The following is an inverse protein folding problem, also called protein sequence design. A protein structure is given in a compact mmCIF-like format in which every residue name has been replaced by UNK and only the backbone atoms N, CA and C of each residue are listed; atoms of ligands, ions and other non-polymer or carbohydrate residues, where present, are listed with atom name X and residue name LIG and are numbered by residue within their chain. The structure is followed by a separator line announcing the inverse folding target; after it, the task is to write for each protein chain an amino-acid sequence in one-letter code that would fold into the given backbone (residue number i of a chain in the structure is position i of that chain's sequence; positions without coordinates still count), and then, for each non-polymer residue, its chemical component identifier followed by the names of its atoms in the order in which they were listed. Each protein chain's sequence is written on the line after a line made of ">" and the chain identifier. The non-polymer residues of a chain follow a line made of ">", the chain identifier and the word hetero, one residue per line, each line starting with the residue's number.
data_IF_274465978007
#
_entry.id   IF_274465978007
#
_cell.length_a   1.000
_cell.length_b   1.000
_cell.length_c   1.000
_cell.angle_alpha   90.00
_cell.angle_beta   90.00
_cell.angle_gamma   90.00
#
_symmetry.space_group_name_H-M   'P 1'
#
loop_
_entity.id
_entity.type
_entity.pdbx_description
1 polymer ?
#
# COMPACT_ATOMS: atom_id res chain seq x y z
N UNK A 1 -19.88 -33.19 -29.55
CA UNK A 1 -21.28 -33.10 -29.85
C UNK A 1 -21.80 -32.18 -28.83
N UNK A 2 -21.88 -30.99 -28.97
CA UNK A 2 -21.47 -30.05 -29.63
C UNK A 2 -22.76 -29.97 -30.76
N UNK A 3 -23.99 -29.38 -29.96
CA UNK A 3 -24.40 -28.21 -30.61
C UNK A 3 -25.23 -27.06 -29.90
N UNK A 4 -25.18 -25.76 -30.10
CA UNK A 4 -26.26 -24.76 -28.73
C UNK A 4 -26.76 -24.33 -28.64
N UNK A 5 -27.60 -23.71 -27.92
CA UNK A 5 -29.09 -23.30 -27.48
C UNK A 5 -29.44 -21.70 -28.60
N UNK A 6 -30.68 -22.20 -29.34
CA UNK A 6 -30.87 -21.26 -30.03
C UNK A 6 -31.89 -20.76 -29.49
N UNK A 7 -31.54 -19.00 -29.41
CA UNK A 7 -32.52 -17.83 -28.87
C UNK A 7 -33.12 -16.98 -29.82
N UNK A 8 -33.51 -17.47 -30.95
CA UNK A 8 -34.79 -16.97 -31.71
C UNK A 8 -36.36 -17.03 -30.83
N UNK A 9 -36.68 -16.39 -29.97
CA UNK A 9 -37.98 -15.96 -29.97
C UNK A 9 -37.86 -14.60 -29.22
N UNK A 10 -37.65 -13.36 -29.80
CA UNK A 10 -38.37 -12.39 -29.50
C UNK A 10 -40.05 -11.68 -29.72
N UNK A 11 -40.45 -11.24 -29.63
CA UNK A 11 -41.88 -10.17 -28.80
C UNK A 11 -43.41 -10.46 -29.41
N UNK A 12 -43.92 -9.94 -28.12
CA UNK A 12 -45.09 -9.57 -28.85
C UNK A 12 -45.41 -8.05 -27.48
N UNK A 13 -45.11 -7.11 -27.70
CA UNK A 13 -45.56 -6.07 -28.32
C UNK A 13 -46.27 -4.95 -27.30
N UNK A 14 -45.74 -3.85 -26.84
CA UNK A 14 -46.47 -2.80 -25.23
C UNK A 14 -47.00 -1.97 -26.96
N UNK A 15 -48.06 -1.49 -26.74
CA UNK A 15 -48.59 -0.28 -27.53
C UNK A 15 -48.03 0.81 -27.37
N UNK A 16 -47.67 1.58 -28.31
CA UNK A 16 -47.50 3.48 -28.31
C UNK A 16 -48.60 3.78 -28.70
N UNK A 17 -49.35 5.01 -28.40
CA UNK A 17 -49.37 6.20 -29.61
C UNK A 17 -48.56 6.71 -30.27
N UNK A 18 -48.56 7.26 -31.46
CA UNK A 18 -47.63 7.76 -32.47
C UNK A 18 -47.40 9.34 -32.97
N UNK A 19 -46.44 9.38 -33.38
CA UNK A 19 -46.08 10.34 -34.47
C UNK A 19 -44.93 10.86 -34.05
N UNK A 20 -43.96 11.24 -35.57
CA UNK A 20 -43.95 11.28 -36.49
C UNK A 20 -42.79 10.79 -37.28
N UNK A 21 -42.90 10.21 -38.46
CA UNK A 21 -42.08 9.49 -39.42
C UNK A 21 -41.05 10.24 -39.96
N UNK A 22 -39.94 9.99 -39.38
CA UNK A 22 -38.17 9.79 -40.10
C UNK A 22 -37.95 8.39 -40.19
N UNK A 23 -37.64 7.97 -41.30
CA UNK A 23 -37.26 6.45 -41.29
C UNK A 23 -35.62 6.49 -40.60
N UNK A 24 -35.54 5.57 -39.44
CA UNK A 24 -34.22 5.27 -38.71
C UNK A 24 -33.69 4.78 -39.47
N UNK A 25 -32.16 5.17 -39.92
CA UNK A 25 -31.32 4.33 -40.75
C UNK A 25 -30.85 3.60 -39.66
N UNK A 26 -30.73 2.33 -40.30
CA UNK A 26 -29.90 1.39 -39.15
C UNK A 26 -28.47 2.05 -38.98
N UNK A 27 -27.70 2.41 -37.41
CA UNK A 27 -26.88 3.02 -37.46
C UNK A 27 -25.83 1.64 -37.57
N UNK A 28 -24.58 2.02 -38.89
CA UNK A 28 -23.61 1.25 -38.74
C UNK A 28 -22.53 1.67 -37.79
N UNK A 29 -21.78 0.75 -37.54
CA UNK A 29 -20.39 1.09 -36.93
C UNK A 29 -20.01 2.40 -37.33
N UNK A 30 -20.06 2.30 -38.72
CA UNK A 30 -18.69 3.52 -39.56
C UNK A 30 -19.90 4.63 -39.50
N UNK A 31 -21.19 4.95 -39.66
CA UNK A 31 -22.19 6.01 -39.11
C UNK A 31 -21.61 6.30 -37.51
N UNK A 32 -21.67 5.55 -36.75
CA UNK A 32 -20.98 6.08 -35.17
C UNK A 32 -19.94 6.80 -35.24
N UNK A 33 -18.66 5.97 -35.96
CA UNK A 33 -16.93 6.34 -36.09
C UNK A 33 -17.52 7.65 -37.33
N UNK A 34 -18.46 7.88 -38.17
CA UNK A 34 -18.29 9.10 -38.83
C UNK A 34 -18.97 10.42 -37.99
N UNK A 35 -19.97 9.82 -36.62
CA UNK A 35 -20.28 10.68 -35.92
C UNK A 35 -19.44 11.32 -34.81
N UNK A 36 -18.63 10.52 -34.35
CA UNK A 36 -17.41 10.74 -33.75
C UNK A 36 -16.57 11.64 -33.86
N UNK A 37 -16.40 11.36 -35.51
CA UNK A 37 -14.94 12.28 -35.73
C UNK A 37 -15.53 13.48 -36.71
N UNK A 38 -17.43 13.53 -36.89
CA UNK A 38 -17.87 14.56 -36.37
C UNK A 38 -17.97 15.99 -35.27
N UNK A 39 -18.11 14.88 -34.08
CA UNK A 39 -18.01 15.46 -32.95
C UNK A 39 -16.46 15.84 -32.65
N UNK A 40 -15.39 15.64 -33.16
CA UNK A 40 -14.27 15.53 -32.78
C UNK A 40 -13.83 16.74 -33.45
N UNK A 41 -14.32 16.82 -34.50
CA UNK A 41 -13.83 18.05 -35.12
C UNK A 41 -15.03 19.53 -34.70
N UNK A 42 -15.90 19.22 -34.34
CA UNK A 42 -16.88 20.20 -33.97
C UNK A 42 -16.33 20.56 -32.32
N UNK A 43 -15.52 19.71 -31.84
CA UNK A 43 -14.50 19.75 -30.87
C UNK A 43 -13.44 20.68 -31.23
N UNK A 44 -13.17 20.32 -32.00
CA UNK A 44 -12.13 21.28 -32.50
C UNK A 44 -12.11 22.68 -33.11
N UNK A 45 -13.42 22.69 -33.39
CA UNK A 45 -13.49 23.81 -33.86
C UNK A 45 -14.51 24.92 -32.78
N UNK A 46 -14.79 24.31 -31.55
CA UNK A 46 -15.17 25.32 -30.49
C UNK A 46 -13.84 25.42 -29.62
N UNK A 47 -12.86 24.58 -29.69
CA UNK A 47 -11.29 24.74 -29.42
C UNK A 47 -10.50 25.88 -30.14
N UNK A 48 -10.85 26.10 -31.25
CA UNK A 48 -10.13 27.05 -32.43
C UNK A 48 -11.05 28.44 -31.91
N UNK A 49 -12.48 28.27 -32.04
CA UNK A 49 -13.42 29.32 -31.80
C UNK A 49 -13.11 30.30 -30.11
N UNK A 50 -12.48 29.33 -29.07
CA UNK A 50 -12.27 29.60 -27.63
C UNK A 50 -11.16 30.16 -27.56
N UNK A 51 -9.93 29.85 -28.56
CA UNK A 51 -8.22 30.26 -28.82
C UNK A 51 -8.38 31.47 -29.72
N UNK A 52 -9.69 31.78 -30.10
CA UNK A 52 -9.96 32.88 -30.93
C UNK A 52 -10.34 34.48 -30.06
N UNK A 53 -11.30 33.56 -29.09
CA UNK A 53 -11.87 34.32 -28.07
C UNK A 53 -11.52 34.90 -26.93
N UNK A 54 -10.05 34.16 -26.59
CA UNK A 54 -8.74 34.82 -25.62
C UNK A 54 -7.56 35.55 -25.95
N UNK A 55 -8.07 36.31 -26.88
CA UNK A 55 -7.21 37.54 -27.35
C UNK A 55 -7.55 38.68 -27.06
N UNK A 56 -8.92 38.96 -26.47
CA UNK A 56 -8.94 40.13 -25.72
C UNK A 56 -9.30 39.73 -24.20
N UNK A 57 -8.82 39.66 -23.08
CA UNK A 57 -8.98 39.75 -21.77
C UNK A 57 -7.82 39.52 -20.72
N UNK A 58 -7.53 40.10 -20.39
CA UNK A 58 -6.00 39.52 -18.75
C UNK A 58 -6.38 38.97 -17.22
N UNK A 59 -5.93 38.34 -16.98
CA UNK A 59 -5.43 37.72 -16.02
C UNK A 59 -6.67 36.19 -15.23
N UNK A 60 -5.42 35.59 -15.31
CA UNK A 60 -5.09 34.45 -13.95
C UNK A 60 -5.28 33.16 -13.86
N UNK A 61 -4.27 32.84 -13.39
CA UNK A 61 -3.75 31.33 -13.22
C UNK A 61 -2.97 30.67 -14.49
N UNK A 62 -2.04 30.52 -14.06
CA UNK A 62 -1.08 29.75 -14.95
C UNK A 62 -0.24 28.47 -14.35
N UNK A 63 -1.53 27.88 -13.64
CA UNK A 63 -0.98 26.12 -13.64
C UNK A 63 -1.00 25.20 -14.73
N UNK A 64 -1.45 25.72 -15.46
CA UNK A 64 -1.17 24.42 -16.58
C UNK A 64 -0.14 24.77 -17.59
N UNK A 65 0.69 26.13 -17.83
CA UNK A 65 1.60 25.94 -17.97
C UNK A 65 3.21 25.59 -17.36
N UNK A 66 2.91 25.20 -16.41
CA UNK A 66 3.88 24.79 -15.56
C UNK A 66 4.26 23.20 -15.81
N UNK A 67 2.90 22.35 -15.83
CA UNK A 67 3.19 21.04 -16.17
C UNK A 67 3.52 20.62 -17.46
N UNK A 68 2.82 21.23 -18.65
CA UNK A 68 3.07 21.22 -19.76
C UNK A 68 4.73 21.30 -20.15
N UNK A 69 5.61 22.43 -19.26
CA UNK A 69 6.72 22.62 -19.78
C UNK A 69 7.40 21.78 -18.65
N UNK A 70 7.21 21.25 -18.00
CA UNK A 70 8.08 20.10 -17.02
C UNK A 70 7.82 18.88 -17.65
N UNK A 71 6.87 18.30 -18.35
CA UNK A 71 7.10 17.28 -19.14
C UNK A 71 8.19 17.29 -20.05
N UNK A 72 7.99 18.82 -20.90
CA UNK A 72 8.99 18.64 -22.17
C UNK A 72 10.19 18.36 -21.57
N UNK A 73 10.68 19.19 -20.31
CA UNK A 73 12.34 18.77 -19.75
C UNK A 73 12.34 16.99 -19.11
N UNK A 74 10.88 16.02 -19.03
CA UNK A 74 11.48 15.03 -19.05
C UNK A 74 11.77 14.51 -19.98
N UNK A 75 10.90 14.49 -21.45
CA UNK A 75 11.06 14.04 -22.37
C UNK A 75 12.33 14.40 -23.45
N UNK A 76 12.68 15.59 -22.72
CA UNK A 76 13.90 16.27 -23.30
C UNK A 76 14.95 15.44 -22.35
N UNK A 77 15.21 14.75 -21.00
CA UNK A 77 16.13 13.65 -20.75
C UNK A 77 15.98 12.54 -20.67
N UNK A 78 15.01 12.09 -21.04
CA UNK A 78 14.37 10.90 -21.82
C UNK A 78 15.01 10.64 -23.00
N UNK A 79 15.14 11.39 -24.10
CA UNK A 79 15.76 11.64 -25.34
C UNK A 79 17.43 11.87 -25.23
N UNK A 80 17.55 12.57 -24.45
CA UNK A 80 19.27 12.68 -24.23
C UNK A 80 20.04 11.39 -23.29
N UNK A 81 18.74 10.72 -23.09
CA UNK A 81 19.32 9.30 -21.88
C UNK A 81 19.56 8.38 -23.14
N UNK A 82 18.43 8.15 -23.64
CA UNK A 82 18.57 7.23 -25.13
C UNK A 82 19.74 7.49 -25.88
N UNK A 83 20.51 8.27 -26.01
CA UNK A 83 21.67 8.78 -26.32
C UNK A 83 22.79 8.36 -26.31
N UNK A 84 22.78 7.91 -25.05
CA UNK A 84 24.26 7.89 -24.31
C UNK A 84 24.20 6.24 -23.55
N UNK A 85 23.06 5.12 -23.75
CA UNK A 85 23.27 3.72 -23.29
C UNK A 85 24.29 3.12 -23.81
N UNK A 86 25.48 2.99 -22.77
CA UNK A 86 26.40 1.70 -22.68
C UNK A 86 26.04 0.60 -21.79
N UNK A 87 25.69 -0.70 -22.05
CA UNK A 87 25.34 -1.40 -21.28
C UNK A 87 26.23 -1.81 -19.55
N UNK A 88 26.06 -0.94 -18.46
CA UNK A 88 26.25 -1.63 -16.97
C UNK A 88 25.49 -1.93 -16.44
N UNK A 89 26.56 -3.11 -15.75
CA UNK A 89 25.41 -3.98 -14.74
C UNK A 89 24.40 -3.16 -14.23
N UNK A 90 23.66 -3.60 -13.45
CA UNK A 90 22.36 -2.81 -12.38
C UNK A 90 22.89 -3.53 -11.15
N UNK A 91 23.41 -2.59 -10.22
CA UNK A 91 23.82 -2.49 -8.98
C UNK A 91 22.45 -3.44 -8.09
N UNK A 92 22.85 -4.52 -7.06
CA UNK A 92 21.48 -4.74 -6.37
C UNK A 92 21.41 -3.60 -5.31
N UNK A 93 20.06 -3.35 -6.01
CA UNK A 93 19.23 -2.40 -4.98
C UNK A 93 18.77 -3.77 -3.81
N UNK A 94 18.32 -2.97 -2.60
CA UNK A 94 17.69 -3.32 -1.40
C UNK A 94 18.35 -3.67 -0.63
N UNK A 95 17.76 -3.59 0.71
CA UNK A 95 17.91 -2.98 2.30
C UNK A 95 17.47 -4.25 3.10
N UNK A 96 18.66 -4.82 3.89
CA UNK A 96 17.90 -6.11 4.87
C UNK A 96 17.01 -5.53 5.77
N UNK A 97 15.29 -5.65 5.77
CA UNK A 97 14.61 -5.04 6.93
C UNK A 97 14.59 -5.84 8.19
N UNK A 98 15.43 -7.31 7.97
CA UNK A 98 15.25 -7.87 8.91
C UNK A 98 16.88 -8.49 9.68
N UNK A 99 17.04 -8.38 11.04
CA UNK A 99 18.67 -9.13 11.38
C UNK A 99 18.11 -10.46 11.80
N UNK A 100 18.82 -10.32 12.97
CA UNK A 100 18.70 -11.68 13.57
C UNK A 100 17.43 -11.94 14.49
N UNK A 101 16.86 -12.97 14.87
CA UNK A 101 15.26 -12.75 15.44
C UNK A 101 15.45 -13.15 16.79
N UNK A 102 14.55 -12.72 18.01
CA UNK A 102 15.05 -13.31 18.85
C UNK A 102 13.86 -14.30 19.50
N UNK A 103 13.93 -14.98 20.41
CA UNK A 103 13.62 -16.31 21.06
C UNK A 103 11.80 -15.60 21.22
N UNK A 104 11.09 -16.31 20.59
CA UNK A 104 9.82 -15.90 21.07
C UNK A 104 9.46 -16.54 22.28
N UNK A 105 8.37 -15.40 22.35
CA UNK A 105 7.65 -15.49 24.05
C UNK A 105 6.97 -17.12 23.82
N UNK A 106 6.93 -17.74 24.78
CA UNK A 106 6.32 -19.51 25.30
C UNK A 106 4.82 -18.91 24.98
N UNK A 107 4.40 -19.45 24.16
CA UNK A 107 2.37 -19.96 23.68
C UNK A 107 2.22 -20.64 25.06
N UNK A 108 1.52 -20.26 25.71
CA UNK A 108 0.54 -21.47 26.89
C UNK A 108 -0.51 -20.39 27.22
N UNK A 109 -1.90 -21.12 27.13
CA UNK A 109 -3.11 -21.09 27.61
C UNK A 109 -3.39 -21.57 29.09
N UNK A 110 -3.10 -20.74 29.99
CA UNK A 110 -3.00 -20.59 31.05
C UNK A 110 -4.54 -20.54 31.51
N UNK A 111 -5.17 -19.79 31.26
CA UNK A 111 -6.46 -19.55 31.55
C UNK A 111 -7.45 -19.97 30.83
N UNK A 112 -7.88 -21.30 30.40
CA UNK A 112 -8.77 -22.03 29.93
C UNK A 112 -10.29 -22.15 30.95
N UNK A 113 -9.61 -22.36 32.18
CA UNK A 113 -10.84 -22.41 33.48
C UNK A 113 -11.74 -21.25 33.71
N UNK A 114 -11.31 -19.89 33.31
CA UNK A 114 -11.69 -19.27 33.46
C UNK A 114 -12.48 -18.05 32.21
N UNK A 115 -12.29 -18.86 31.15
CA UNK A 115 -12.85 -18.44 30.09
C UNK A 115 -14.34 -18.93 29.96
N UNK A 116 -15.32 -17.87 29.81
CA UNK A 116 -16.91 -18.16 30.04
C UNK A 116 -17.08 -18.27 28.66
N UNK A 117 -16.58 -17.84 27.22
CA UNK A 117 -17.22 -18.70 26.24
C UNK A 117 -16.88 -20.36 26.40
N UNK A 118 -15.79 -20.86 26.48
CA UNK A 118 -14.92 -21.94 26.62
C UNK A 118 -15.96 -22.94 27.78
N UNK A 119 -16.71 -22.11 29.04
CA UNK A 119 -16.86 -22.77 29.83
C UNK A 119 -18.17 -23.17 29.96
N UNK A 120 -18.99 -22.37 28.92
CA UNK A 120 -20.27 -22.69 28.05
C UNK A 120 -20.00 -23.66 27.19
N UNK A 121 -19.63 -23.74 26.73
CA UNK A 121 -19.55 -24.76 25.58
C UNK A 121 -19.19 -26.18 26.46
N UNK A 122 -18.23 -26.01 27.26
CA UNK A 122 -17.27 -27.56 27.89
C UNK A 122 -18.51 -27.75 29.04
N UNK A 123 -19.67 -26.78 29.34
CA UNK A 123 -20.66 -27.48 30.39
C UNK A 123 -21.98 -28.23 29.93
N UNK A 124 -21.67 -28.79 28.29
CA UNK A 124 -22.82 -29.01 27.56
C UNK A 124 -22.48 -30.62 27.87
N UNK A 125 -23.72 -31.28 27.93
CA UNK A 125 -23.94 -32.54 28.55
C UNK A 125 -23.35 -33.83 26.91
N UNK A 126 -23.29 -33.05 25.74
CA UNK A 126 -22.63 -33.43 24.35
C UNK A 126 -21.21 -34.26 24.30
N UNK A 127 -20.56 -33.31 25.06
CA UNK A 127 -19.16 -33.18 25.46
C UNK A 127 -18.58 -34.70 26.39
N UNK A 128 -19.26 -35.21 26.99
CA UNK A 128 -19.38 -36.46 27.76
C UNK A 128 -19.30 -37.26 26.99
N UNK A 129 -19.83 -37.21 26.05
CA UNK A 129 -19.93 -38.25 24.76
C UNK A 129 -18.77 -38.05 23.70
N UNK A 130 -17.95 -36.56 23.63
CA UNK A 130 -16.92 -36.61 22.69
C UNK A 130 -15.43 -36.66 23.52
N UNK A 131 -15.45 -36.86 24.78
CA UNK A 131 -14.44 -37.03 25.90
C UNK A 131 -13.72 -35.50 25.47
N UNK A 132 -14.43 -34.42 25.81
CA UNK A 132 -13.18 -33.34 25.15
C UNK A 132 -12.03 -33.31 26.66
N UNK A 133 -10.74 -33.48 26.30
CA UNK A 133 -10.35 -33.64 27.81
C UNK A 133 -9.61 -31.85 27.65
N UNK A 134 -10.48 -30.93 28.95
CA UNK A 134 -9.72 -29.90 29.30
C UNK A 134 -8.30 -29.95 29.66
N UNK A 135 -7.79 -30.78 30.29
CA UNK A 135 -6.14 -31.00 31.02
C UNK A 135 -5.37 -30.60 29.46
N UNK A 136 -6.03 -30.75 28.62
CA UNK A 136 -4.99 -30.25 27.10
C UNK A 136 -5.16 -28.75 27.10
N UNK A 137 -5.75 -27.75 27.49
CA UNK A 137 -6.51 -26.35 27.10
C UNK A 137 -5.73 -25.86 25.28
N UNK A 138 -4.40 -25.88 25.37
CA UNK A 138 -4.04 -25.60 24.26
C UNK A 138 -4.17 -26.33 23.12
N UNK A 139 -3.94 -27.30 23.40
CA UNK A 139 -4.65 -28.43 21.87
C UNK A 139 -6.14 -28.24 21.59
N UNK A 140 -6.78 -27.87 22.94
CA UNK A 140 -8.06 -27.96 22.48
C UNK A 140 -8.52 -26.48 21.28
N UNK A 141 -8.10 -25.37 21.73
CA UNK A 141 -8.05 -24.52 21.34
C UNK A 141 -7.06 -24.28 20.05
N UNK A 142 -6.43 -24.85 19.55
CA UNK A 142 -5.33 -24.95 18.37
C UNK A 142 -6.39 -26.30 17.93
N UNK A 143 -7.35 -26.81 18.02
CA UNK A 143 -7.94 -27.75 17.45
C UNK A 143 -9.67 -26.84 17.13
N UNK A 144 -9.82 -25.78 17.63
CA UNK A 144 -10.95 -25.22 17.85
C UNK A 144 -10.47 -24.07 16.35
N UNK A 145 -9.34 -23.56 16.77
CA UNK A 145 -9.04 -22.80 15.44
C UNK A 145 -8.62 -23.24 14.39
N UNK A 146 -7.86 -24.29 14.07
CA UNK A 146 -7.65 -24.81 12.71
C UNK A 146 -9.03 -25.43 12.52
N UNK A 147 -10.17 -26.08 12.91
CA UNK A 147 -11.05 -26.35 12.29
C UNK A 147 -12.24 -25.69 11.60
N UNK A 148 -11.57 -24.02 12.27
CA UNK A 148 -12.59 -23.53 12.00
C UNK A 148 -13.75 -22.73 12.77
N UNK A 149 -14.17 -23.88 13.77
CA UNK A 149 -14.98 -23.65 14.93
C UNK A 149 -14.96 -22.09 15.99
N UNK A 150 -13.51 -21.73 16.10
CA UNK A 150 -13.38 -20.72 16.97
C UNK A 150 -14.04 -19.69 16.63
N UNK A 151 -13.80 -19.08 15.33
CA UNK A 151 -15.00 -18.15 14.94
C UNK A 151 -16.07 -18.06 15.01
N UNK A 152 -16.51 -19.43 14.45
CA UNK A 152 -18.09 -19.31 14.66
C UNK A 152 -18.87 -19.68 16.08
N UNK A 153 -18.20 -19.87 16.96
CA UNK A 153 -18.30 -20.08 18.46
C UNK A 153 -18.00 -18.43 18.85
N UNK A 154 -17.46 -17.66 18.69
CA UNK A 154 -17.50 -15.88 18.72
C UNK A 154 -18.60 -15.26 17.65
N UNK A 155 -18.75 -15.78 16.67
CA UNK A 155 -19.86 -14.90 16.20
C UNK A 155 -21.27 -15.35 16.91
N UNK A 156 -21.41 -16.62 17.15
CA UNK A 156 -22.32 -17.16 17.68
C UNK A 156 -22.34 -16.39 19.50
N UNK A 157 -21.70 -16.03 20.33
CA UNK A 157 -21.60 -15.84 21.49
C UNK A 157 -21.78 -14.09 21.63
N UNK A 158 -20.90 -13.51 20.05
CA UNK A 158 -20.86 -12.39 19.87
C UNK A 158 -20.07 -11.59 20.98
N UNK A 159 -18.88 -12.06 21.15
CA UNK A 159 -18.24 -12.10 22.73
C UNK A 159 -16.70 -12.46 21.94
N UNK A 160 -15.62 -11.74 22.20
CA UNK A 160 -14.45 -12.46 22.38
C UNK A 160 -13.78 -12.01 24.08
N UNK A 161 -13.25 -13.00 24.88
CA UNK A 161 -12.79 -12.42 26.01
C UNK A 161 -11.40 -12.20 25.63
N UNK A 162 -11.00 -11.69 26.70
CA UNK A 162 -9.38 -10.91 26.40
C UNK A 162 -8.25 -12.50 26.53
N UNK A 163 -8.56 -13.48 27.11
CA UNK A 163 -7.65 -14.79 27.41
C UNK A 163 -7.62 -15.40 26.09
N UNK A 164 -8.94 -15.24 25.03
CA UNK A 164 -8.63 -15.92 23.58
C UNK A 164 -8.25 -14.90 22.79
N UNK A 165 -8.91 -13.61 23.01
CA UNK A 165 -7.87 -12.78 22.21
C UNK A 165 -6.41 -12.77 22.10
N UNK A 166 -6.03 -12.55 23.63
CA UNK A 166 -4.44 -12.39 23.57
C UNK A 166 -3.89 -13.80 22.62
N UNK A 167 -4.76 -14.63 23.67
CA UNK A 167 -3.83 -15.71 23.09
C UNK A 167 -3.63 -16.75 20.96
N UNK A 168 -5.01 -15.56 20.97
CA UNK A 168 -5.18 -16.01 18.74
C UNK A 168 -4.13 -14.73 18.63
N UNK A 169 -3.65 -13.93 19.15
CA UNK A 169 -2.89 -12.97 18.38
C UNK A 169 -1.58 -13.53 18.88
N UNK A 170 -0.71 -13.61 20.26
CA UNK A 170 0.70 -14.41 20.30
C UNK A 170 0.79 -15.24 19.25
N UNK A 171 -0.72 -16.44 18.82
CA UNK A 171 -0.31 -17.94 18.46
C UNK A 171 -0.02 -17.34 16.73
N UNK A 172 -0.71 -16.03 15.94
CA UNK A 172 -0.49 -15.14 14.82
C UNK A 172 0.97 -14.92 14.72
N UNK A 173 1.31 -14.81 15.89
CA UNK A 173 2.41 -14.03 15.65
C UNK A 173 4.07 -14.50 15.70
N UNK A 174 3.88 -15.72 16.77
CA UNK A 174 5.21 -16.11 17.30
C UNK A 174 4.69 -18.06 17.28
N UNK A 175 3.83 -18.60 16.81
CA UNK A 175 3.69 -19.82 16.49
C UNK A 175 4.63 -20.60 15.49
N UNK A 176 5.00 -21.62 15.94
CA UNK A 176 6.01 -23.01 15.02
C UNK A 176 5.10 -23.30 13.72
N UNK A 177 4.06 -22.98 14.36
CA UNK A 177 3.18 -23.87 12.95
C UNK A 177 2.59 -22.96 12.33
N UNK A 178 2.77 -22.77 11.42
CA UNK A 178 2.15 -22.29 9.61
C UNK A 178 0.47 -22.00 9.59
N UNK A 179 0.03 -23.46 9.89
CA UNK A 179 -1.14 -23.72 9.53
C UNK A 179 -1.93 -22.76 10.87
N UNK A 180 -1.27 -22.57 12.35
CA UNK A 180 -1.96 -21.88 13.31
C UNK A 180 -2.06 -20.17 13.43
N UNK A 181 -0.45 -20.22 12.69
CA UNK A 181 -0.19 -18.56 12.30
C UNK A 181 -2.09 -18.24 11.29
N UNK A 182 -1.75 -18.94 10.34
CA UNK A 182 -2.90 -18.21 9.28
C UNK A 182 -4.11 -18.66 10.13
N UNK A 183 -4.34 -19.46 10.49
CA UNK A 183 -6.01 -19.68 11.09
C UNK A 183 -5.82 -18.47 12.31
N UNK A 184 -5.20 -18.32 13.14
CA UNK A 184 -4.78 -17.18 14.16
C UNK A 184 -4.96 -16.21 13.18
N UNK A 185 -4.75 -15.77 12.30
CA UNK A 185 -4.98 -14.68 11.71
C UNK A 185 -6.02 -14.44 10.98
N UNK A 186 -6.67 -15.64 10.41
CA UNK A 186 -8.05 -15.72 9.46
C UNK A 186 -9.03 -15.43 10.79
N UNK A 187 -9.00 -16.13 11.72
CA UNK A 187 -9.65 -15.82 13.16
C UNK A 187 -9.93 -13.82 13.47
N UNK A 188 -8.90 -13.57 13.42
CA UNK A 188 -8.53 -12.14 13.60
C UNK A 188 -8.83 -10.95 12.29
N UNK A 189 -8.76 -11.09 11.86
CA UNK A 189 -9.56 -10.86 10.17
C UNK A 189 -11.33 -10.91 10.20
N UNK A 190 -11.57 -12.14 10.07
CA UNK A 190 -13.24 -12.09 10.21
C UNK A 190 -13.36 -11.59 11.46
N UNK A 191 -13.13 -11.50 12.24
CA UNK A 191 -13.94 -10.55 14.00
C UNK A 191 -13.96 -8.97 13.29
N UNK A 192 -12.77 -8.53 12.75
CA UNK A 192 -12.56 -7.14 12.87
C UNK A 192 -12.86 -6.89 11.51
N UNK A 193 -13.16 -7.57 10.81
CA UNK A 193 -14.45 -6.84 9.13
C UNK A 193 -15.57 -7.33 9.38
N UNK A 194 -16.13 -7.71 10.68
CA UNK A 194 -17.45 -8.00 10.93
C UNK A 194 -18.22 -6.81 11.25
N UNK A 195 -18.45 -5.98 10.72
CA UNK A 195 -19.74 -4.73 10.79
C UNK A 195 -20.96 -4.94 10.78
N UNK A 196 -21.87 -4.63 11.81
CA UNK A 196 -23.59 -3.93 11.97
C UNK A 196 -23.53 -3.22 10.82
N UNK A 197 -24.95 -2.55 10.51
CA UNK A 197 -25.95 -1.99 9.66
C UNK A 197 -25.13 -0.43 10.03
N UNK A 198 -24.90 -0.56 11.57
CA UNK A 198 -24.63 1.09 12.22
C UNK A 198 -23.73 1.28 12.52
N UNK A 199 -22.50 0.49 11.53
CA UNK A 199 -21.07 0.66 11.38
C UNK A 199 -20.34 0.42 12.72
N UNK A 200 -20.84 -0.43 13.56
CA UNK A 200 -20.39 -1.16 14.60
C UNK A 200 -19.95 -2.39 14.40
N UNK A 201 -18.83 -2.84 15.28
CA UNK A 201 -18.29 -3.96 15.22
C UNK A 201 -19.50 -5.30 15.78
N UNK A 202 -20.01 -6.26 14.91
CA UNK A 202 -20.77 -7.58 15.54
C UNK A 202 -20.14 -8.24 16.61
N UNK A 203 -19.59 -8.17 16.91
CA UNK A 203 -18.55 -8.91 18.04
C UNK A 203 -17.82 -7.89 19.01
N UNK A 204 -17.97 -8.32 20.36
CA UNK A 204 -17.58 -7.05 21.51
C UNK A 204 -16.19 -7.85 21.42
N UNK A 205 -15.11 -7.12 21.75
CA UNK A 205 -13.66 -8.13 21.69
C UNK A 205 -13.05 -6.92 22.97
N UNK A 206 -13.08 -7.70 24.13
CA UNK A 206 -12.62 -7.18 25.50
C UNK A 206 -11.19 -6.86 25.42
N UNK A 207 -10.25 -7.21 24.61
CA UNK A 207 -9.12 -6.89 24.48
C UNK A 207 -8.37 -6.83 23.02
N UNK A 208 -7.88 -5.67 22.69
CA UNK A 208 -7.00 -4.92 21.30
C UNK A 208 -5.84 -4.83 21.83
N UNK A 209 -4.91 -5.63 20.79
CA UNK A 209 -3.46 -5.29 20.60
C UNK A 209 -3.27 -3.73 20.19
N UNK A 210 -2.45 -2.92 20.74
CA UNK A 210 -2.14 -1.16 20.33
C UNK A 210 -1.08 -1.51 19.86
N UNK A 211 -0.33 -0.40 19.06
CA UNK A 211 0.68 -0.25 18.40
C UNK A 211 2.08 -0.55 18.96
N UNK A 212 2.63 -0.49 20.34
CA UNK A 212 3.52 -1.29 21.21
C UNK A 212 3.21 -2.51 20.53
N UNK A 213 2.64 -3.33 21.31
CA UNK A 213 2.29 -4.30 20.60
C UNK A 213 2.72 -4.92 19.53
N UNK A 214 2.50 -4.43 18.36
CA UNK A 214 2.64 -4.82 17.17
C UNK A 214 4.14 -4.43 16.86
N UNK A 215 4.43 -3.40 17.45
CA UNK A 215 6.09 -2.54 17.16
C UNK A 215 6.82 -4.01 18.16
N UNK A 216 6.27 -4.64 19.07
CA UNK A 216 7.30 -5.20 20.04
C UNK A 216 7.84 -6.43 18.85
N UNK A 217 6.37 -6.80 18.40
CA UNK A 217 6.54 -8.12 17.48
C UNK A 217 7.95 -7.91 16.68
N UNK A 218 7.75 -6.83 15.36
CA UNK A 218 8.93 -6.41 14.66
C UNK A 218 10.16 -6.81 15.53
N UNK A 219 10.20 -6.22 16.47
CA UNK A 219 11.40 -5.69 17.44
C UNK A 219 11.70 -7.63 18.08
N UNK A 220 11.23 -8.18 17.75
CA UNK A 220 10.95 -9.54 18.77
C UNK A 220 11.85 -10.61 16.72
N UNK A 221 11.19 -9.96 15.90
CA UNK A 221 11.33 -10.77 14.41
C UNK A 221 12.59 -9.96 13.90
N UNK A 222 13.25 -9.18 14.51
CA UNK A 222 15.01 -8.51 14.69
C UNK A 222 14.64 -7.28 13.54
N UNK A 223 13.70 -6.55 13.41
CA UNK A 223 13.29 -5.52 12.38
C UNK A 223 14.35 -4.60 12.64
N UNK A 224 15.03 -3.81 11.33
CA UNK A 224 15.77 -2.92 11.37
C UNK A 224 15.49 -1.83 10.81
N UNK A 225 15.27 -1.00 12.18
CA UNK A 225 14.51 0.59 11.40
C UNK A 225 15.88 1.35 10.69
N UNK A 226 16.66 0.97 11.18
CA UNK A 226 18.06 2.49 10.00
C UNK A 226 17.78 1.60 8.65
N UNK A 227 18.70 2.32 7.68
CA UNK A 227 19.09 1.75 6.44
C UNK A 227 20.09 1.99 6.33
N UNK A 228 20.88 1.54 7.55
CA UNK A 228 22.54 1.63 7.54
C UNK A 228 23.19 0.36 6.90
N UNK A 229 23.69 0.71 5.56
CA UNK A 229 24.50 0.11 4.33
C UNK A 229 25.94 -0.72 5.15
N UNK A 230 25.86 -0.89 6.81
CA UNK A 230 27.27 -1.38 7.20
C UNK A 230 26.67 -2.61 7.49
N UNK A 231 27.05 -3.63 6.12
CA UNK A 231 27.06 -4.94 6.06
C UNK A 231 28.34 -5.43 6.60
N UNK A 232 28.40 -5.70 8.07
CA UNK A 232 29.43 -6.58 8.80
C UNK A 232 28.68 -7.81 8.20
N UNK A 233 29.63 -8.42 8.03
CA UNK A 233 29.11 -10.07 7.09
C UNK A 233 29.99 -10.72 8.34
N UNK A 234 28.68 -10.86 9.26
CA UNK A 234 28.89 -12.26 10.12
C UNK A 234 28.52 -13.19 9.75
N UNK A 235 29.05 -14.39 9.94
CA UNK A 235 28.39 -15.52 9.12
C UNK A 235 27.33 -16.10 10.09
N UNK A 236 27.21 -17.17 8.79
CA UNK A 236 25.79 -17.66 8.32
C UNK A 236 25.37 -18.57 10.09
N UNK A 237 24.10 -18.34 10.34
CA UNK A 237 23.39 -19.20 10.89
C UNK A 237 21.90 -18.76 10.77
N UNK A 238 20.75 -20.20 11.03
CA UNK A 238 20.00 -20.16 10.13
C UNK A 238 18.77 -19.08 10.58
N UNK A 239 18.45 -18.03 10.96
CA UNK A 239 17.54 -17.33 11.15
C UNK A 239 17.30 -15.72 10.94
N UNK A 240 18.20 -15.73 10.02
CA UNK A 240 18.53 -14.50 9.37
C UNK A 240 16.94 -14.26 8.04
N UNK A 241 16.46 -13.11 8.12
CA UNK A 241 15.59 -13.01 7.34
C UNK A 241 14.23 -13.04 8.28
N UNK A 242 13.14 -12.01 7.19
CA UNK A 242 11.95 -12.15 7.36
C UNK A 242 11.33 -13.29 8.21
N UNK A 243 10.25 -13.31 9.40
CA UNK A 243 9.63 -14.23 9.69
C UNK A 243 8.85 -14.76 9.09
N UNK A 244 8.21 -16.47 9.36
CA UNK A 244 7.44 -17.15 8.49
C UNK A 244 6.11 -16.13 8.29
N UNK A 245 5.49 -15.21 9.66
CA UNK A 245 4.44 -14.80 10.36
C UNK A 245 4.33 -13.18 10.10
N UNK A 246 5.55 -12.61 9.20
CA UNK A 246 5.42 -11.89 8.56
C UNK A 246 4.30 -11.34 7.69
N UNK A 247 3.90 -12.33 6.47
CA UNK A 247 2.69 -11.77 5.99
C UNK A 247 1.22 -12.20 6.81
N UNK A 248 1.01 -12.72 7.91
CA UNK A 248 -0.02 -12.71 9.57
C UNK A 248 0.22 -11.28 9.91
N UNK A 249 1.19 -10.63 9.97
CA UNK A 249 1.78 -9.24 10.47
C UNK A 249 0.64 -8.36 9.77
N UNK A 250 1.08 -8.73 8.70
CA UNK A 250 0.67 -7.43 7.70
C UNK A 250 -0.90 -7.46 7.36
N UNK A 251 -0.99 -8.85 7.44
CA UNK A 251 -2.98 -8.90 7.06
C UNK A 251 -3.30 -8.21 8.22
N UNK A 252 -3.03 -8.57 9.52
CA UNK A 252 -3.57 -8.30 10.94
C UNK A 252 -3.64 -6.54 10.36
N UNK A 253 -2.45 -6.20 10.67
CA UNK A 253 -2.04 -4.59 10.52
C UNK A 253 -2.99 -3.76 9.48
N UNK A 254 -3.16 -4.81 8.02
CA UNK A 254 -4.03 -4.03 7.40
C UNK A 254 -5.55 -4.05 8.31
N UNK A 255 -6.08 -5.00 8.33
CA UNK A 255 -7.04 -5.11 9.33
C UNK A 255 -7.39 -4.10 10.17
N UNK A 256 -6.02 -3.70 11.07
CA UNK A 256 -6.45 -2.44 12.05
C UNK A 256 -6.73 -1.38 11.85
N UNK A 257 -6.27 -1.08 10.38
CA UNK A 257 -6.24 -0.01 9.82
C UNK A 257 -8.01 0.55 9.13
N UNK A 258 -8.24 -0.74 8.51
CA UNK A 258 -9.56 -0.69 8.20
C UNK A 258 -10.62 -0.18 8.61
N UNK A 259 -10.40 -0.36 10.17
CA UNK A 259 -11.33 -0.54 11.73
C UNK A 259 -11.36 0.96 12.22
N UNK A 260 -10.55 2.06 11.54
CA UNK A 260 -10.33 3.31 12.37
C UNK A 260 -11.85 3.66 13.02
N UNK A 261 -12.70 3.85 11.73
CA UNK A 261 -13.98 4.09 12.06
C UNK A 261 -15.18 3.54 13.32
N UNK A 262 -14.64 2.32 13.61
CA UNK A 262 -15.52 1.75 14.89
C UNK A 262 -13.97 1.39 16.06
N UNK A 263 -12.83 1.58 15.71
CA UNK A 263 -11.85 1.72 16.55
C UNK A 263 -10.43 2.09 16.23
N UNK A 264 -10.18 3.07 16.68
CA UNK A 264 -9.13 3.91 16.19
C UNK A 264 -7.94 2.76 17.55
N UNK A 265 -6.75 2.20 16.82
CA UNK A 265 -5.95 1.20 16.86
C UNK A 265 -4.82 2.29 16.91
N UNK A 266 -4.29 2.88 16.33
CA UNK A 266 -3.48 3.55 16.07
C UNK A 266 -3.84 5.30 16.27
N UNK A 267 -2.63 5.75 16.98
CA UNK A 267 -2.89 7.95 16.67
C UNK A 267 -2.25 8.01 15.08
N UNK A 268 -2.49 9.25 14.57
CA UNK A 268 -1.86 9.60 13.37
C UNK A 268 -0.22 9.42 13.46
N UNK A 269 0.57 9.86 14.34
CA UNK A 269 2.08 9.78 14.39
C UNK A 269 1.99 8.18 14.42
N UNK A 270 1.73 7.52 15.35
CA UNK A 270 1.95 5.99 14.70
C UNK A 270 1.55 5.10 13.80
N UNK A 271 0.72 5.92 12.86
CA UNK A 271 0.38 5.61 11.89
C UNK A 271 1.17 5.91 10.62
N UNK A 272 1.69 7.30 11.13
CA UNK A 272 3.23 7.74 10.42
C UNK A 272 4.12 6.82 10.04
N UNK A 273 4.49 6.08 11.12
CA UNK A 273 5.42 5.16 11.87
C UNK A 273 5.32 4.03 10.98
N UNK A 274 3.86 3.33 11.18
CA UNK A 274 3.55 2.50 10.08
C UNK A 274 3.98 1.93 8.85
N UNK A 275 3.55 3.25 8.12
CA UNK A 275 3.92 3.88 6.89
C UNK A 275 5.31 3.67 6.27
N UNK A 276 6.18 4.59 7.50
CA UNK A 276 7.47 4.56 7.18
C UNK A 276 8.12 2.63 6.87
N UNK A 277 7.46 2.12 7.97
CA UNK A 277 8.33 0.80 7.87
C UNK A 277 7.76 -0.47 6.99
N UNK A 278 6.73 0.17 6.40
CA UNK A 278 6.19 -0.41 4.76
C UNK A 278 6.91 -0.29 3.86
N UNK A 279 7.69 0.94 4.38
CA UNK A 279 8.66 1.64 3.19
C UNK A 279 10.32 0.71 3.24
N UNK A 280 10.38 0.43 4.50
CA UNK A 280 11.43 -0.68 5.11
C UNK A 280 11.58 -2.05 4.65
N UNK A 281 10.32 -2.65 4.58
CA UNK A 281 9.98 -3.77 4.08
C UNK A 281 9.39 -3.94 2.64
N UNK A 282 9.25 -2.80 1.56
CA UNK A 282 9.23 -2.85 0.71
C UNK A 282 10.62 -2.69 -0.34
N UNK A 283 11.58 -2.26 0.53
CA UNK A 283 12.76 -2.54 0.36
C UNK A 283 13.91 -3.88 0.07
N UNK A 284 13.48 -4.51 1.20
CA UNK A 284 13.37 -5.70 1.56
C UNK A 284 13.27 -6.85 0.29
N UNK A 285 14.17 -6.96 -0.43
CA UNK A 285 14.19 -8.20 -1.64
C UNK A 285 13.39 -9.68 -1.02
N UNK A 286 13.49 -9.81 0.31
CA UNK A 286 13.04 -11.05 0.27
C UNK A 286 11.81 -11.26 0.79
N UNK A 287 11.13 -9.79 0.70
CA UNK A 287 9.82 -9.73 1.02
C UNK A 287 9.34 -9.32 -0.39
N UNK A 288 9.56 -9.81 -1.72
CA UNK A 288 9.29 -9.21 -2.80
C UNK A 288 7.86 -10.12 -2.31
N UNK A 289 7.70 -11.03 -2.25
CA UNK A 289 6.55 -12.25 -2.18
C UNK A 289 5.54 -11.54 -2.04
N UNK A 290 5.59 -10.70 -0.84
CA UNK A 290 4.71 -9.93 -0.07
C UNK A 290 3.56 -8.60 -0.88
N UNK A 291 4.72 -8.39 -1.88
CA UNK A 291 4.04 -7.26 -2.61
C UNK A 291 3.05 -6.62 -2.76
N UNK A 292 2.02 -7.88 -2.99
CA UNK A 292 0.62 -7.43 -2.89
C UNK A 292 0.06 -6.78 -1.51
N UNK A 293 0.36 -7.58 -0.96
CA UNK A 293 -0.03 -7.74 0.52
C UNK A 293 0.34 -6.34 1.16
N UNK A 294 1.05 -5.93 0.80
CA UNK A 294 2.47 -4.78 1.59
C UNK A 294 1.35 -3.87 0.52
N UNK A 295 1.15 -3.54 -0.44
CA UNK A 295 0.28 -2.41 -0.82
C UNK A 295 -0.91 -2.59 -0.27
N UNK A 296 -1.32 -3.22 -0.38
CA UNK A 296 -2.98 -3.28 0.15
C UNK A 296 -2.93 -2.88 1.88
N UNK A 297 -1.73 -3.18 2.30
CA UNK A 297 -1.80 -2.49 3.60
C UNK A 297 -1.45 -0.97 3.19
N UNK A 298 -0.33 -0.67 2.46
CA UNK A 298 -0.29 0.51 2.23
C UNK A 298 -1.32 1.53 1.84
N UNK A 299 -1.88 1.40 1.20
CA UNK A 299 -3.22 1.76 0.80
C UNK A 299 -4.48 1.83 1.97
N UNK A 300 -4.66 1.04 2.65
CA UNK A 300 -5.39 0.93 4.05
C UNK A 300 -4.53 2.02 5.09
N UNK A 301 -3.30 2.15 4.87
CA UNK A 301 -2.54 2.70 5.85
C UNK A 301 -2.84 4.02 5.64
N UNK A 302 -2.72 4.26 4.37
CA UNK A 302 -2.70 5.80 3.56
C UNK A 302 -3.97 6.66 3.97
N UNK A 303 -4.93 5.75 3.78
CA UNK A 303 -6.70 5.72 3.84
C UNK A 303 -7.17 5.71 5.50
N UNK A 304 -6.22 5.20 6.03
CA UNK A 304 -6.49 5.93 8.02
C UNK A 304 -6.76 7.16 8.15
N UNK A 305 -5.90 8.09 7.43
CA UNK A 305 -5.71 9.63 7.80
C UNK A 305 -6.51 10.01 7.73
N UNK A 306 -8.07 10.98 8.50
CA UNK A 306 -8.63 11.99 8.16
C UNK A 306 -8.11 12.96 7.20
N UNK A 307 -8.87 13.49 6.11
CA UNK A 307 -8.50 14.53 5.41
C UNK A 307 -7.84 15.79 6.07
N UNK A 308 -8.32 15.97 7.26
CA UNK A 308 -7.34 17.12 8.08
C UNK A 308 -5.87 16.73 8.42
N UNK A 309 -5.77 15.48 8.80
CA UNK A 309 -4.44 14.72 9.37
C UNK A 309 -3.22 14.59 8.10
N UNK A 310 -4.31 14.27 6.79
CA UNK A 310 -3.22 13.54 5.74
C UNK A 310 -2.21 14.38 5.51
N UNK A 311 -2.76 16.13 5.08
CA UNK A 311 -2.02 17.15 4.46
C UNK A 311 -0.33 16.90 5.94
N UNK A 312 -0.31 17.27 6.82
CA UNK A 312 0.67 17.03 7.60
C UNK A 312 1.41 15.83 7.88
N UNK A 313 0.68 14.56 7.78
CA UNK A 313 1.14 13.59 7.82
C UNK A 313 1.88 12.65 6.70
N UNK A 314 1.39 13.53 5.45
CA UNK A 314 2.14 13.50 4.22
C UNK A 314 3.77 13.86 4.00
N UNK A 315 3.27 15.12 4.29
CA UNK A 315 4.86 15.86 4.87
C UNK A 315 5.89 15.32 5.99
N UNK A 316 5.26 14.97 6.97
CA UNK A 316 5.83 14.39 7.79
C UNK A 316 7.00 12.53 7.70
N UNK A 317 6.01 12.20 6.61
CA UNK A 317 6.75 10.80 6.43
C UNK A 317 7.47 10.97 4.98
N UNK A 318 7.18 12.38 3.70
CA UNK A 318 8.08 12.08 3.45
C UNK A 318 9.39 12.38 3.36
N UNK A 319 9.38 13.36 4.18
CA UNK A 319 10.54 13.66 5.21
C UNK A 319 11.27 12.68 5.53
N UNK A 320 10.79 12.65 7.06
CA UNK A 320 11.44 11.07 7.54
C UNK A 320 12.07 10.06 6.11
N UNK A 321 10.93 10.02 5.15
CA UNK A 321 11.78 8.31 4.23
C UNK A 321 12.50 9.01 3.65
N UNK A 322 13.03 10.41 3.23
CA UNK A 322 14.09 10.97 2.44
C UNK A 322 15.31 11.43 3.25
N UNK A 323 15.21 11.36 4.61
CA UNK A 323 16.22 11.74 5.61
C UNK A 323 16.75 10.49 5.94
N UNK A 324 16.29 8.98 5.69
CA UNK A 324 16.57 7.93 6.18
C UNK A 324 17.05 6.77 5.08
N UNK A 325 16.35 7.19 4.08
CA UNK A 325 16.79 6.21 2.70
C UNK A 325 18.03 6.44 2.31
N UNK A 326 18.52 5.70 1.50
CA UNK A 326 20.28 6.05 0.83
C UNK A 326 19.96 6.58 -0.21
N UNK A 327 20.79 7.95 -0.56
CA UNK A 327 20.75 8.25 -1.90
C UNK A 327 21.20 7.70 -3.27
N UNK A 328 21.03 6.06 -2.67
CA UNK A 328 21.33 5.01 -3.82
C UNK A 328 19.93 4.51 -4.83
N UNK A 329 20.07 3.35 -5.51
CA UNK A 329 18.73 2.88 -5.99
C UNK A 329 17.45 2.97 -4.96
N UNK A 330 17.62 2.69 -3.17
CA UNK A 330 16.69 2.44 -2.84
C UNK A 330 16.19 3.84 -2.28
N UNK A 331 16.30 4.83 -2.82
CA UNK A 331 15.27 6.32 -2.98
C UNK A 331 14.65 5.72 -3.55
N UNK A 332 14.80 5.25 -5.12
CA UNK A 332 14.03 5.38 -6.47
C UNK A 332 12.82 4.15 -5.95
N UNK A 333 13.25 3.16 -5.39
CA UNK A 333 12.88 2.24 -5.01
C UNK A 333 11.47 2.49 -3.65
N UNK A 334 11.76 2.96 -2.76
CA UNK A 334 11.20 3.70 -2.15
C UNK A 334 9.77 4.54 -2.73
N UNK A 335 10.31 4.98 -3.52
CA UNK A 335 9.00 6.23 -4.37
C UNK A 335 8.66 4.98 -5.15
N UNK A 336 9.08 4.22 -5.93
CA UNK A 336 8.25 3.66 -6.63
C UNK A 336 7.15 2.47 -6.26
N UNK A 337 7.09 2.01 -4.87
CA UNK A 337 7.18 0.77 -4.26
C UNK A 337 5.09 1.38 -3.74
N UNK A 338 5.53 2.99 -4.01
CA UNK A 338 3.94 3.50 -3.23
C UNK A 338 2.95 3.94 -4.78
N UNK A 339 1.87 3.05 -4.41
CA UNK A 339 0.72 2.74 -5.93
C UNK A 339 0.61 4.25 -5.77
N UNK A 340 0.44 3.81 -7.41
CA UNK A 340 -0.52 5.10 -8.18
C UNK A 340 -1.93 4.96 -7.86
N UNK A 341 -2.57 3.86 -7.62
CA UNK A 341 -4.25 3.42 -7.33
C UNK A 341 -5.08 4.83 -6.71
N UNK A 342 -4.39 5.69 -5.90
CA UNK A 342 -4.90 6.65 -4.89
C UNK A 342 -4.80 7.78 -4.90
N UNK A 343 -5.39 8.98 -5.02
CA UNK A 343 -4.76 10.39 -5.12
C UNK A 343 -3.93 10.20 -3.73
N UNK A 344 -4.27 9.67 -2.86
CA UNK A 344 -3.64 10.16 -1.07
C UNK A 344 -1.77 9.43 -1.61
N UNK A 345 -2.19 8.27 -2.27
CA UNK A 345 -0.47 7.64 -2.72
C UNK A 345 0.10 8.71 -3.46
N UNK A 346 -0.63 8.98 -4.38
CA UNK A 346 0.17 9.93 -5.26
C UNK A 346 0.74 11.13 -5.22
N UNK A 347 -0.05 11.61 -3.83
CA UNK A 347 0.45 12.61 -3.16
C UNK A 347 1.56 12.34 -2.49
N UNK A 348 1.52 11.16 -1.85
CA UNK A 348 2.73 10.62 -0.58
C UNK A 348 3.56 10.23 -1.48
N UNK A 349 3.43 9.63 -2.63
CA UNK A 349 4.80 9.23 -3.92
C UNK A 349 5.29 10.61 -4.37
N UNK A 350 4.44 11.77 -4.54
CA UNK A 350 5.16 12.63 -5.34
C UNK A 350 6.08 13.92 -4.07
N UNK A 351 5.43 13.66 -2.97
CA UNK A 351 6.07 14.13 -1.52
C UNK A 351 7.39 13.64 -0.95
N UNK A 352 7.64 12.29 -1.12
CA UNK A 352 8.43 11.31 -1.02
C UNK A 352 9.71 11.40 -2.15
N UNK A 353 8.82 11.53 -3.60
CA UNK A 353 10.02 12.19 -4.52
C UNK A 353 10.87 13.65 -4.48
N UNK A 354 9.81 14.26 -3.53
CA UNK A 354 10.69 15.85 -4.03
C UNK A 354 11.54 16.07 -2.63
N UNK A 355 10.62 15.25 -1.73
CA UNK A 355 12.03 15.38 -0.12
C UNK A 355 13.30 15.11 -0.37
N UNK A 356 12.95 13.67 -0.98
CA UNK A 356 14.54 13.00 -1.49
C UNK A 356 15.48 13.85 -2.65
N UNK A 357 14.74 14.56 -3.14
CA UNK A 357 15.05 15.33 -3.90
C UNK A 357 15.58 16.59 -3.82
N UNK A 358 14.96 17.36 -2.77
CA UNK A 358 14.99 18.77 -1.95
C UNK A 358 16.61 18.87 -1.32
N UNK A 359 17.79 18.02 -1.20
CA UNK A 359 19.01 18.52 -0.69
C UNK A 359 19.93 18.02 -1.81
N UNK A 360 19.12 18.10 -3.26
CA UNK A 360 20.26 18.51 -4.27
C UNK A 360 19.75 19.95 -5.14
N UNK A 361 18.98 20.53 -4.09
CA UNK A 361 18.88 21.85 -4.51
C UNK A 361 19.47 22.54 -3.24
N UNK A 362 20.87 23.45 -3.31
CA UNK A 362 21.42 23.95 -2.45
C UNK A 362 21.07 25.06 -2.04
N UNK A 363 19.92 24.93 -0.69
CA UNK A 363 18.79 25.69 0.09
C UNK A 363 18.04 26.23 -0.87
N UNK A 364 17.39 25.85 -2.12
CA UNK A 364 16.38 26.55 -2.95
C UNK A 364 15.23 26.41 -2.39
N UNK A 365 14.43 27.18 -1.76
CA UNK A 365 13.01 27.12 -0.92
C UNK A 365 11.43 26.75 -1.32
N UNK A 366 11.67 27.19 -2.86
CA UNK A 366 10.35 26.91 -4.01
C UNK A 366 10.44 25.74 -5.03
N UNK A 367 9.40 25.27 -5.39
CA UNK A 367 9.56 24.32 -6.65
C UNK A 367 9.80 25.10 -7.79
N UNK A 368 9.48 26.51 -7.42
CA UNK A 368 9.51 27.09 -9.14
C UNK A 368 11.38 27.46 -9.07
N UNK A 369 12.02 27.36 -8.27
CA UNK A 369 13.56 27.61 -8.40
C UNK A 369 13.92 26.16 -8.52
N UNK A 370 13.24 25.36 -8.12
CA UNK A 370 13.70 23.83 -8.37
C UNK A 370 13.46 23.48 -9.42
N UNK A 371 12.81 23.93 -10.41
CA UNK A 371 11.95 23.83 -11.84
C UNK A 371 12.69 24.53 -12.66
N UNK A 372 13.86 26.18 -12.13
CA UNK A 372 14.89 27.09 -12.94
C UNK A 372 15.86 25.98 -12.75
N UNK A 373 16.24 25.46 -11.77
CA UNK A 373 17.56 24.35 -11.40
C UNK A 373 17.44 23.60 -12.22
N UNK A 374 16.88 22.83 -12.52
CA UNK A 374 16.48 21.60 -12.87
C UNK A 374 16.74 21.94 -14.50
N UNK A 375 15.74 23.00 -15.22
CA UNK A 375 16.12 23.79 -16.53
C UNK A 375 17.48 24.15 -17.28
N UNK A 376 18.36 24.43 -16.15
CA UNK A 376 19.73 25.13 -16.42
C UNK A 376 20.35 23.84 -15.74
N UNK A 377 19.93 22.95 -15.56
CA UNK A 377 21.20 21.53 -15.43
C UNK A 377 21.22 20.87 -16.71
N UNK A 378 22.63 21.43 -17.67
CA UNK A 378 23.36 20.34 -18.36
C UNK A 378 23.85 18.91 -18.09
N UNK A 379 22.73 17.85 -18.26
CA UNK A 379 23.51 16.75 -18.07
C UNK A 379 24.96 16.35 -18.91
N UNK A 380 25.11 16.93 -20.18
CA UNK A 380 26.57 16.77 -20.76
C UNK A 380 27.57 17.44 -20.10
N UNK A 381 27.01 18.62 -19.06
CA UNK A 381 28.50 19.44 -18.31
C UNK A 381 28.98 18.24 -17.68
N UNK A 382 30.27 17.98 -17.37
CA UNK A 382 31.07 17.39 -16.35
C UNK A 382 31.09 18.00 -15.21
N UNK A 383 30.92 19.20 -15.11
CA UNK A 383 31.00 19.68 -13.73
C UNK A 383 30.03 20.33 -13.16
N UNK A 384 28.62 19.70 -13.35
CA UNK A 384 27.28 19.70 -13.15
C UNK A 384 27.06 19.11 -11.71
N UNK A 385 26.53 19.93 -10.81
CA UNK A 385 26.43 19.66 -9.20
C UNK A 385 25.39 18.57 -9.02
N UNK A 386 24.87 18.16 -9.70
CA UNK A 386 24.13 17.05 -9.57
C UNK A 386 25.35 15.33 -9.44
N UNK A 387 26.27 15.71 -9.91
CA UNK A 387 27.68 14.85 -9.76
C UNK A 387 28.13 14.54 -8.85
N UNK A 388 28.06 16.26 -7.59
CA UNK A 388 28.11 16.54 -6.08
C UNK A 388 27.23 15.79 -5.14
N UNK A 389 26.12 15.94 -5.51
CA UNK A 389 24.82 15.44 -4.73
C UNK A 389 24.88 14.29 -4.28
N UNK A 390 25.75 13.22 -4.71
CA UNK A 390 25.89 11.60 -4.21
C UNK A 390 27.22 11.12 -4.82
N UNK A 391 28.05 10.86 -3.33
CA UNK A 391 29.41 11.13 -3.88
C UNK A 391 30.02 9.73 -4.32
N UNK A 392 29.19 9.28 -6.06
CA UNK A 392 28.83 8.75 -6.68
C UNK A 392 29.23 9.11 -7.94
N UNK A 393 30.61 9.43 -7.88
CA UNK A 393 31.56 9.80 -8.97
C UNK A 393 31.57 7.89 -9.97
N UNK A 394 31.36 7.19 -9.48
CA UNK A 394 30.98 5.79 -9.81
C UNK A 394 29.75 5.71 -10.93
N UNK A 395 28.80 6.56 -10.22
CA UNK A 395 27.31 6.06 -10.82
C UNK A 395 26.83 7.14 -11.51
N UNK A 396 27.14 8.17 -11.73
CA UNK A 396 26.92 9.34 -12.40
C UNK A 396 26.56 8.94 -14.04
N UNK A 397 26.49 8.16 -14.60
CA UNK A 397 25.94 7.97 -16.11
C UNK A 397 24.41 7.33 -15.66
N UNK A 398 24.57 6.58 -14.56
CA UNK A 398 23.18 5.62 -14.19
C UNK A 398 22.29 6.73 -13.30
N UNK A 399 22.56 7.96 -12.59
CA UNK A 399 22.08 8.92 -11.86
C UNK A 399 21.46 9.47 -12.69
N UNK A 400 22.07 10.19 -13.66
CA UNK A 400 21.10 10.89 -15.19
C UNK A 400 20.33 10.65 -15.31
N UNK A 401 19.82 9.10 -15.32
CA UNK A 401 18.71 8.55 -15.71
C UNK A 401 17.92 8.66 -14.62
N UNK A 402 18.35 8.61 -13.69
CA UNK A 402 17.36 8.49 -12.12
C UNK A 402 16.57 9.58 -11.48
N UNK A 403 17.10 11.00 -11.66
CA UNK A 403 16.76 12.07 -11.22
C UNK A 403 15.55 12.47 -12.53
N UNK A 404 15.62 12.12 -13.91
CA UNK A 404 14.33 12.60 -14.99
C UNK A 404 13.66 11.82 -14.41
N UNK A 405 13.42 10.30 -13.51
CA UNK A 405 12.37 9.47 -13.60
C UNK A 405 11.94 9.50 -12.11
N UNK A 406 12.47 9.91 -10.58
CA UNK A 406 12.24 10.62 -9.39
C UNK A 406 11.35 12.03 -9.83
N UNK A 407 11.95 13.40 -11.44
CA UNK A 407 11.36 14.19 -11.80
C UNK A 407 9.76 13.82 -12.38
N UNK A 408 9.66 12.71 -13.13
CA UNK A 408 8.32 12.42 -13.53
C UNK A 408 7.42 12.38 -12.37
N UNK A 409 7.83 11.53 -11.50
CA UNK A 409 6.68 11.37 -10.00
C UNK A 409 6.75 12.75 -9.00
N UNK A 410 7.10 13.55 -9.24
CA UNK A 410 7.00 15.16 -8.84
C UNK A 410 5.97 15.50 -9.87
N UNK A 411 5.77 15.29 -11.33
CA UNK A 411 4.48 15.81 -11.92
C UNK A 411 3.50 15.28 -12.06
N UNK A 412 3.17 14.37 -11.58
CA UNK A 412 1.98 13.29 -11.65
C UNK A 412 1.00 13.88 -10.68
N UNK A 413 1.26 14.60 -9.82
CA UNK A 413 -0.38 15.49 -8.88
C UNK A 413 -0.63 16.31 -9.74
#
# INVERSE_FOLDING_TARGET
>A
MDDPLDFEREDQLLKVPSINKKRKKVIGLDDLLNDHLIEQNKLKEQQSKKAKARKDNHEDDDECGNEAMLSKIVEKCEKQMNELGGEEEISHWGVPAFGDQKAFPHLGFSELESCNLLQSFMNNKLNAVVELASEKGDMFLEGLLINGWLPKLVFFGNHVEKSVASWAFNTMLYSTKEELQTCACDFWCAILSSTKEDGQLTVKIDWFPNYKDLRRALDIYGFLFNFSSSAETMETDSSRGPPQSISAWVRFVTACFLIRSQKAIFSAAEAEEMVEIFICLFLDRQLQGLWMLLNDCMQAAVNFFTDQEWSSSCENIAKFIACRVSKDLNCIQAVECISEVSSRCKQLRSAVAYESLLPCFDGVISGEEIFRSLTAINLKDKSCDLFKITDLRFYASKIRNRAAYLLHFFIQT
#
